data_IF_178615210417
#
_entry.id   IF_178615210417
#
_cell.length_a   1.000
_cell.length_b   1.000
_cell.length_c   1.000
_cell.angle_alpha   90.00
_cell.angle_beta   90.00
_cell.angle_gamma   90.00
#
_symmetry.space_group_name_H-M   'P 1'
#
loop_
_entity.id
_entity.type
_entity.pdbx_description
1 polymer ?
#
# COMPACT_ATOMS: atom_id res chain seq x y z
N UNK A 1 -24.11 -3.99 -8.40
CA UNK A 1 -23.52 -2.59 -8.18
C UNK A 1 -22.37 -2.83 -7.31
N UNK A 2 -20.97 -2.42 -8.02
CA UNK A 2 -19.38 -2.29 -7.34
C UNK A 2 -19.82 -0.71 -6.29
N UNK A 3 -19.80 -0.69 -5.45
CA UNK A 3 -19.07 0.51 -4.39
C UNK A 3 -18.39 0.82 -4.41
N UNK A 4 -17.71 0.30 -5.17
CA UNK A 4 -16.23 1.01 -5.76
C UNK A 4 -15.83 1.73 -6.82
N UNK A 5 -16.13 3.19 -5.73
CA UNK A 5 -15.13 4.13 -7.11
C UNK A 5 -14.30 3.78 -8.17
N UNK A 6 -14.72 3.48 -9.24
CA UNK A 6 -13.88 4.16 -10.59
C UNK A 6 -12.49 4.62 -10.17
N UNK A 7 -11.23 3.84 -9.97
CA UNK A 7 -10.61 4.35 -10.15
C UNK A 7 -9.92 5.40 -10.50
N UNK A 8 -10.69 5.68 -12.10
CA UNK A 8 -10.23 7.77 -12.77
C UNK A 8 -11.26 8.36 -12.13
N UNK A 9 -12.30 7.91 -11.45
CA UNK A 9 -13.01 9.14 -10.70
C UNK A 9 -12.50 9.17 -9.27
N UNK A 10 -11.63 8.64 -8.57
CA UNK A 10 -10.55 8.78 -7.35
C UNK A 10 -9.68 9.71 -8.07
N UNK A 11 -9.28 9.23 -8.72
CA UNK A 11 -7.63 10.37 -9.34
C UNK A 11 -8.16 11.82 -9.59
N UNK A 12 -9.65 11.93 -10.05
CA UNK A 12 -9.80 12.63 -10.50
C UNK A 12 -9.95 13.90 -9.22
N UNK A 13 -10.40 13.21 -8.24
CA UNK A 13 -11.08 14.00 -6.72
C UNK A 13 -9.73 14.07 -6.40
N UNK A 14 -8.25 13.71 -6.61
CA UNK A 14 -7.07 13.93 -6.11
C UNK A 14 -6.37 15.10 -6.90
N UNK A 15 -6.75 15.90 -8.03
CA UNK A 15 -6.20 16.50 -8.78
C UNK A 15 -6.48 18.10 -8.23
N UNK A 16 -7.15 18.38 -7.25
CA UNK A 16 -6.64 19.67 -6.80
C UNK A 16 -5.72 19.49 -5.26
N UNK A 17 -5.45 18.68 -5.18
CA UNK A 17 -4.66 18.42 -3.45
C UNK A 17 -2.94 18.80 -4.30
N UNK A 18 -2.70 19.09 -3.50
CA UNK A 18 -0.84 19.77 -3.52
C UNK A 18 -0.30 18.46 -3.93
N UNK A 19 0.91 18.20 -5.01
CA UNK A 19 1.57 17.58 -5.96
C UNK A 19 3.14 17.47 -5.30
N UNK A 20 3.60 16.83 -4.22
CA UNK A 20 4.88 16.74 -3.65
C UNK A 20 5.61 15.92 -4.35
N UNK A 21 7.15 16.65 -4.39
CA UNK A 21 7.69 15.53 -5.36
C UNK A 21 9.20 15.32 -4.70
N UNK A 22 9.79 14.02 -4.84
CA UNK A 22 10.64 13.47 -3.95
C UNK A 22 11.73 13.11 -4.70
N UNK A 23 13.09 13.20 -4.61
CA UNK A 23 13.94 12.50 -5.09
C UNK A 23 14.24 11.45 -4.68
N UNK A 24 15.24 11.04 -5.42
CA UNK A 24 15.90 9.14 -5.15
C UNK A 24 16.73 9.31 -3.96
N UNK A 25 16.45 8.62 -2.78
CA UNK A 25 17.11 8.67 -1.62
C UNK A 25 16.30 9.38 -0.19
N UNK A 26 15.01 10.25 -1.19
CA UNK A 26 14.69 11.16 0.03
C UNK A 26 13.72 10.27 0.98
N UNK A 27 13.73 10.60 1.87
CA UNK A 27 12.56 10.41 2.98
C UNK A 27 11.23 10.28 2.62
N UNK A 28 9.84 9.82 2.15
CA UNK A 28 8.80 10.55 2.11
C UNK A 28 7.98 10.03 3.70
N UNK A 29 8.32 9.20 4.40
CA UNK A 29 7.77 9.26 5.26
C UNK A 29 8.82 8.67 7.07
N UNK A 30 9.02 8.68 7.66
CA UNK A 30 9.91 8.90 8.99
C UNK A 30 9.00 7.79 9.91
N UNK A 31 9.60 6.92 10.65
CA UNK A 31 9.19 5.60 11.61
C UNK A 31 9.13 6.62 12.57
N UNK A 32 8.57 6.16 13.78
CA UNK A 32 7.96 7.06 14.73
C UNK A 32 7.22 8.38 15.05
N UNK A 33 7.38 9.18 13.29
CA UNK A 33 6.26 10.27 12.92
C UNK A 33 5.08 10.51 13.21
N UNK A 34 4.38 11.66 13.54
CA UNK A 34 2.82 11.83 13.05
C UNK A 34 2.93 13.20 12.39
N UNK A 35 2.35 12.90 11.26
CA UNK A 35 1.83 13.68 10.19
C UNK A 35 0.63 14.14 10.20
N UNK A 36 -0.20 13.26 10.24
CA UNK A 36 -1.68 13.74 10.09
C UNK A 36 -2.51 13.74 8.41
N UNK A 37 -1.20 13.54 7.65
CA UNK A 37 -1.08 13.24 6.11
C UNK A 37 -1.64 12.04 5.98
N UNK A 38 -2.26 11.81 4.72
CA UNK A 38 -2.31 10.83 3.25
C UNK A 38 -1.70 10.64 2.02
N UNK A 39 -0.78 10.31 1.90
CA UNK A 39 -0.23 10.54 0.49
C UNK A 39 -0.59 9.22 -0.46
N UNK A 40 -1.18 9.93 -1.81
CA UNK A 40 -1.72 8.97 -3.17
C UNK A 40 -0.45 9.19 -4.25
N UNK A 41 0.20 7.93 -3.93
CA UNK A 41 1.62 8.04 -5.06
C UNK A 41 0.77 8.56 -6.53
N UNK A 42 0.91 9.34 -7.16
CA UNK A 42 0.94 9.40 -8.51
C UNK A 42 1.95 8.85 -9.68
N UNK A 43 3.27 8.85 -9.33
CA UNK A 43 4.21 7.91 -10.42
C UNK A 43 5.56 7.68 -9.28
N UNK A 44 6.39 7.02 -9.77
CA UNK A 44 7.69 6.87 -9.31
C UNK A 44 7.43 5.32 -8.46
N UNK A 45 8.48 5.23 -7.58
CA UNK A 45 8.40 3.53 -6.66
C UNK A 45 9.65 4.18 -5.24
N UNK A 46 8.89 3.56 -4.42
CA UNK A 46 9.09 3.45 -2.83
C UNK A 46 9.45 2.71 -2.09
N UNK A 47 10.42 2.20 -1.50
CA UNK A 47 10.67 0.89 -0.43
C UNK A 47 9.96 1.51 1.01
N UNK A 48 9.17 0.85 1.32
CA UNK A 48 9.25 0.38 2.71
C UNK A 48 10.02 -0.24 3.71
N UNK A 49 10.14 0.27 4.35
CA UNK A 49 11.43 -0.39 5.52
C UNK A 49 11.42 -0.16 7.06
N UNK A 50 11.99 -1.44 7.46
CA UNK A 50 11.67 -1.75 8.84
C UNK A 50 12.77 -2.26 9.66
N UNK A 51 13.07 -1.09 10.65
CA UNK A 51 14.50 -0.93 10.95
C UNK A 51 15.50 -1.01 10.08
N UNK A 52 15.83 -0.24 9.43
CA UNK A 52 16.59 0.00 8.08
C UNK A 52 16.78 -1.39 6.72
N UNK A 53 15.10 -2.49 7.23
CA UNK A 53 15.20 -3.60 6.17
C UNK A 53 13.89 -3.32 5.13
N UNK A 54 14.26 -3.58 4.01
CA UNK A 54 13.27 -3.31 2.74
C UNK A 54 12.45 -4.49 3.08
N UNK A 55 10.97 -4.16 3.41
CA UNK A 55 9.88 -5.01 3.66
C UNK A 55 9.08 -5.05 2.42
N UNK A 56 9.18 -4.28 1.02
CA UNK A 56 8.25 -4.11 0.33
C UNK A 56 8.36 -3.15 -0.83
N UNK A 57 8.18 -2.88 -1.85
CA UNK A 57 7.93 -1.59 -2.88
C UNK A 57 6.77 -1.42 -2.99
N UNK A 58 6.48 -0.15 -3.64
CA UNK A 58 5.38 0.56 -3.96
C UNK A 58 5.42 1.41 -4.99
N UNK A 59 5.22 0.99 -6.26
CA UNK A 59 5.09 1.66 -7.58
C UNK A 59 3.22 1.76 -8.15
N UNK A 60 2.55 1.45 -7.81
CA UNK A 60 1.34 1.26 -8.20
C UNK A 60 0.82 2.97 -7.96
N UNK A 61 0.54 3.55 -9.10
CA UNK A 61 -0.56 4.80 -9.48
C UNK A 61 -2.02 4.61 -8.61
N UNK A 62 -1.94 5.59 -7.43
CA UNK A 62 -2.90 5.61 -6.83
C UNK A 62 -2.67 5.09 -5.40
N UNK A 63 -1.58 4.29 -5.01
CA UNK A 63 -1.09 3.75 -3.56
C UNK A 63 -1.33 4.67 -2.87
N UNK A 64 -2.18 4.41 -1.29
CA UNK A 64 -2.13 5.37 -0.08
C UNK A 64 -1.27 4.95 0.84
N UNK A 65 -0.55 5.98 1.31
CA UNK A 65 0.37 5.88 2.64
C UNK A 65 0.06 6.93 3.94
N UNK A 66 0.33 6.21 4.81
CA UNK A 66 0.29 7.00 6.27
C UNK A 66 -1.14 6.80 6.54
N UNK A 67 -2.22 5.88 6.25
CA UNK A 67 -3.59 5.46 6.72
C UNK A 67 -3.40 4.84 7.90
N UNK A 68 -2.55 4.28 7.91
CA UNK A 68 -2.75 3.36 9.60
C UNK A 68 -2.40 3.98 10.13
N UNK A 69 -1.46 4.98 10.27
CA UNK A 69 -0.99 6.24 11.24
C UNK A 69 -2.54 7.04 11.57
N UNK A 70 -3.16 7.67 10.75
CA UNK A 70 -4.18 8.93 10.90
C UNK A 70 -5.50 7.82 11.36
N UNK A 71 -5.78 6.34 10.70
CA UNK A 71 -6.81 5.81 11.24
C UNK A 71 -6.91 5.04 12.66
N UNK A 72 -5.55 4.76 13.26
CA UNK A 72 -5.53 4.26 14.44
C UNK A 72 -4.88 5.03 14.94
N UNK A 73 -4.57 6.62 14.87
CA UNK A 73 -4.12 7.49 16.10
C UNK A 73 -2.86 7.19 16.26
N UNK A 74 -2.19 6.87 15.49
CA UNK A 74 -0.81 6.09 15.91
C UNK A 74 0.64 6.78 15.30
N UNK A 75 1.57 6.97 16.18
CA UNK A 75 3.10 7.26 14.80
C UNK A 75 3.01 6.09 13.81
N UNK A 76 3.48 6.84 12.94
CA UNK A 76 4.12 5.67 11.28
C UNK A 76 4.91 4.57 11.90
N UNK A 77 4.76 3.62 11.41
CA UNK A 77 5.50 2.48 12.31
C UNK A 77 6.76 1.71 10.75
N UNK A 78 6.51 2.62 9.91
CA UNK A 78 7.35 2.26 8.53
C UNK A 78 8.17 3.52 8.04
N UNK A 79 9.28 3.48 7.74
CA UNK A 79 9.81 4.35 6.69
C UNK A 79 9.68 4.31 5.28
N UNK A 80 9.39 5.11 4.73
CA UNK A 80 9.24 5.44 2.91
C UNK A 80 10.23 6.08 2.54
N UNK A 81 11.18 5.29 1.47
CA UNK A 81 11.97 6.35 0.78
C UNK A 81 12.14 6.04 -0.50
N UNK A 82 12.36 7.19 -1.53
CA UNK A 82 11.90 7.62 -2.52
C UNK A 82 12.88 6.31 -3.16
N UNK A 83 12.39 5.40 -4.39
CA UNK A 83 14.42 4.59 -4.95
C UNK A 83 14.04 5.64 -6.44
N UNK A 84 13.34 6.30 -6.89
CA UNK A 84 13.24 7.09 -7.77
C UNK A 84 12.17 8.19 -7.81
N UNK A 85 12.56 9.50 -8.60
CA UNK A 85 11.93 11.04 -8.72
C UNK A 85 10.56 10.45 -8.34
N UNK A 86 9.59 10.28 -7.56
CA UNK A 86 8.55 10.20 -6.76
C UNK A 86 7.45 11.28 -6.56
N UNK A 87 5.85 11.32 -7.07
CA UNK A 87 5.26 12.11 -6.58
C UNK A 87 4.09 11.67 -6.40
N UNK A 88 3.49 12.47 -5.28
CA UNK A 88 2.39 12.00 -4.29
C UNK A 88 1.50 13.44 -4.10
N UNK A 89 0.30 13.15 -4.22
CA UNK A 89 -1.20 14.14 -3.98
C UNK A 89 -0.83 14.25 -2.41
N UNK A 90 -0.84 14.97 -1.62
CA UNK A 90 -0.86 14.83 0.05
C UNK A 90 -2.01 15.61 0.50
N UNK A 91 -3.15 14.79 1.24
CA UNK A 91 -3.64 15.74 1.67
C UNK A 91 -3.58 15.86 3.31
N UNK A 92 -4.39 16.46 4.25
CA UNK A 92 -4.63 16.41 5.64
C UNK A 92 -5.55 15.71 5.85
N UNK A 93 -5.35 14.43 6.10
CA UNK A 93 -6.19 13.18 6.45
C UNK A 93 -7.49 13.90 7.22
N UNK A 94 -7.57 14.94 8.23
CA UNK A 94 -8.91 15.08 9.11
C UNK A 94 -10.04 15.76 7.91
N UNK A 95 -9.66 16.65 6.81
CA UNK A 95 -10.24 17.63 5.81
C UNK A 95 -10.16 16.49 4.59
N UNK A 96 -9.34 15.43 4.05
CA UNK A 96 -10.04 15.01 2.95
C UNK A 96 -10.77 13.69 3.61
N UNK A 97 -11.17 13.00 4.53
CA UNK A 97 -11.71 12.22 5.15
C UNK A 97 -13.38 12.85 5.19
N UNK A 98 -13.11 13.75 6.22
CA UNK A 98 -14.65 14.69 5.79
C UNK A 98 -14.93 15.35 5.12
N UNK A 99 -14.66 15.76 4.06
CA UNK A 99 -14.98 16.11 2.94
C UNK A 99 -15.37 15.03 1.49
N UNK A 100 -14.66 14.17 1.12
CA UNK A 100 -14.27 13.01 0.08
C UNK A 100 -15.01 12.45 0.55
N UNK A 101 -16.10 11.74 0.40
CA UNK A 101 -16.83 10.35 0.47
C UNK A 101 -16.14 8.89 0.15
N UNK A 102 -16.03 9.51 -1.68
CA UNK A 102 -15.01 8.68 -2.36
C UNK A 102 -13.58 8.46 -2.12
N UNK A 103 -12.88 9.16 -1.32
CA UNK A 103 -11.42 9.37 -0.82
C UNK A 103 -11.86 8.20 0.55
N UNK A 104 -12.65 8.19 1.41
CA UNK A 104 -13.11 7.41 2.30
C UNK A 104 -13.07 5.77 1.26
N UNK A 105 -14.23 5.44 1.21
CA UNK A 105 -14.46 4.34 0.27
C UNK A 105 -13.02 4.00 -0.59
N UNK A 106 -12.36 4.43 -1.19
CA UNK A 106 -11.38 4.18 -1.35
C UNK A 106 -10.17 3.76 -0.69
N UNK A 107 -10.02 4.08 0.61
CA UNK A 107 -8.66 4.17 1.65
C UNK A 107 -9.45 2.62 2.26
N UNK A 108 -10.84 2.50 2.74
CA UNK A 108 -11.70 1.48 3.19
C UNK A 108 -11.52 0.13 2.16
N UNK A 109 -11.38 0.27 0.51
CA UNK A 109 -12.04 -0.59 0.28
C UNK A 109 -9.74 -1.10 -0.01
N UNK A 110 -8.88 -0.45 -0.28
CA UNK A 110 -7.42 -0.64 -0.21
C UNK A 110 -7.53 -1.52 1.06
N UNK A 111 -7.63 -1.00 2.80
CA UNK A 111 -7.60 -1.77 3.50
C UNK A 111 -7.96 -3.11 3.57
N UNK A 112 -9.85 -3.11 2.99
CA UNK A 112 -10.22 -4.44 3.08
C UNK A 112 -9.35 -5.30 2.25
N UNK A 113 -8.63 -5.32 0.86
CA UNK A 113 -7.64 -5.83 0.08
C UNK A 113 -6.95 -6.71 0.80
N UNK A 114 -5.94 -5.39 1.71
CA UNK A 114 -4.71 -5.52 2.59
C UNK A 114 -5.01 -7.33 3.73
N UNK A 115 -6.26 -6.50 4.10
CA UNK A 115 -6.95 -7.57 5.07
C UNK A 115 -7.36 -8.72 4.37
N UNK A 116 -8.00 -8.85 3.08
CA UNK A 116 -8.13 -10.09 3.07
C UNK A 116 -6.73 -10.99 2.51
N UNK A 117 -6.10 -10.46 1.74
CA UNK A 117 -4.70 -10.63 1.34
C UNK A 117 -4.20 -11.55 2.70
N UNK A 118 -3.96 -10.91 4.12
CA UNK A 118 -3.51 -11.24 5.31
C UNK A 118 -4.19 -12.55 5.62
N UNK A 119 -5.27 -12.73 5.38
CA UNK A 119 -5.56 -13.97 5.85
C UNK A 119 -5.39 -14.87 4.86
N UNK A 120 -5.44 -14.41 3.79
CA UNK A 120 -5.12 -15.85 2.80
C UNK A 120 -3.68 -16.40 3.19
N UNK A 121 -2.85 -15.63 3.28
CA UNK A 121 -1.35 -15.10 3.72
C UNK A 121 -1.04 -16.35 5.22
N UNK A 122 -2.16 -16.08 5.90
CA UNK A 122 -1.92 -16.87 7.23
C UNK A 122 -2.66 -18.39 7.24
N UNK A 123 -3.65 -18.63 5.98
CA UNK A 123 -4.16 -19.32 5.98
C UNK A 123 -3.44 -20.83 5.16
N UNK A 124 -2.92 -20.07 4.41
CA UNK A 124 -1.52 -20.91 3.69
C UNK A 124 -0.60 -21.46 4.62
N UNK A 125 0.13 -20.36 5.31
CA UNK A 125 1.06 -20.00 6.06
C UNK A 125 0.33 -21.58 7.62
N UNK A 126 -0.81 -21.58 7.74
CA UNK A 126 -1.60 -22.57 8.38
C UNK A 126 -1.05 -23.89 8.03
N UNK A 127 -1.69 -24.30 6.64
CA UNK A 127 -1.60 -25.28 5.99
C UNK A 127 -0.03 -26.08 5.69
N UNK A 128 0.85 -24.74 5.93
CA UNK A 128 2.06 -25.31 4.97
C UNK A 128 2.76 -26.08 6.24
N UNK A 129 2.48 -25.31 7.70
CA UNK A 129 2.81 -25.93 8.87
C UNK A 129 2.28 -27.36 9.03
N UNK A 130 1.14 -27.74 9.16
CA UNK A 130 0.34 -28.56 9.23
C UNK A 130 0.62 -29.69 8.28
N UNK A 131 1.31 -29.35 7.03
CA UNK A 131 1.52 -30.52 6.22
C UNK A 131 2.78 -31.00 6.12
N UNK A 132 3.94 -30.13 7.30
CA UNK A 132 5.11 -30.89 7.57
C UNK A 132 6.10 -30.54 6.50
N UNK A 133 5.93 -29.65 5.64
CA UNK A 133 7.48 -29.13 4.82
C UNK A 133 7.68 -27.47 5.06
N UNK A 134 8.61 -27.73 5.83
CA UNK A 134 9.47 -26.38 6.36
C UNK A 134 10.01 -25.10 5.43
N UNK A 135 10.66 -25.34 4.69
CA UNK A 135 11.64 -24.91 3.83
C UNK A 135 11.42 -23.64 3.15
N UNK A 136 9.94 -23.58 2.60
CA UNK A 136 9.49 -22.42 1.97
C UNK A 136 8.36 -21.70 2.61
N UNK A 137 8.34 -21.51 3.54
CA UNK A 137 7.30 -21.12 4.68
C UNK A 137 7.47 -19.78 4.88
N UNK A 138 9.02 -19.20 4.84
CA UNK A 138 9.26 -17.86 5.11
C UNK A 138 9.47 -17.10 3.97
N UNK A 139 10.01 -17.96 2.95
CA UNK A 139 10.20 -16.96 1.61
C UNK A 139 8.79 -16.91 0.92
N UNK A 140 7.84 -17.46 1.35
CA UNK A 140 6.61 -17.53 0.58
C UNK A 140 5.59 -16.50 1.33
N UNK A 141 5.66 -16.15 2.88
CA UNK A 141 5.12 -15.40 3.68
C UNK A 141 5.48 -14.03 2.99
N UNK A 142 7.17 -14.20 3.14
CA UNK A 142 7.45 -12.76 2.84
C UNK A 142 7.00 -11.94 1.55
N UNK A 143 6.95 -12.66 0.29
CA UNK A 143 6.47 -12.72 -0.38
C UNK A 143 5.49 -12.26 -0.59
N UNK A 144 4.51 -12.48 0.40
CA UNK A 144 3.04 -12.47 -0.16
C UNK A 144 2.54 -11.24 0.91
N UNK A 145 3.39 -11.29 2.30
CA UNK A 145 3.20 -9.72 3.11
C UNK A 145 4.01 -8.47 1.81
N UNK A 146 4.48 -8.86 1.11
CA UNK A 146 5.29 -8.08 -0.33
C UNK A 146 4.32 -7.59 -0.42
N UNK A 147 3.12 -8.20 -1.28
CA UNK A 147 2.01 -8.35 -2.16
C UNK A 147 0.69 -7.29 -1.40
N UNK A 148 1.10 -7.24 0.04
CA UNK A 148 0.02 -7.05 0.72
C UNK A 148 0.20 -5.77 0.87
N UNK A 149 1.18 -5.05 0.57
CA UNK A 149 1.87 -3.29 0.84
C UNK A 149 1.25 -3.22 -0.34
N UNK A 150 1.08 -3.76 -1.45
CA UNK A 150 0.49 -3.12 -3.26
C UNK A 150 -0.91 -2.87 -3.38
N UNK A 151 -0.97 -1.84 -3.70
CA UNK A 151 -2.64 -1.67 -3.99
C UNK A 151 -3.51 -2.24 -4.86
N UNK A 152 -2.91 -2.91 -5.97
CA UNK A 152 -3.79 -3.87 -6.74
C UNK A 152 -2.83 -5.36 -6.41
N UNK A 153 -4.39 -6.03 -5.90
CA UNK A 153 -3.84 -7.39 -6.26
C UNK A 153 -3.73 -8.01 -7.45
N UNK A 154 -2.51 -7.64 -8.23
CA UNK A 154 -2.18 -7.45 -9.90
C UNK A 154 -1.42 -8.98 -9.85
N UNK A 155 -1.77 -9.85 -10.94
CA UNK A 155 -1.33 -10.22 -11.53
C UNK A 155 0.34 -10.44 -11.83
N UNK A 156 0.93 -11.41 -11.49
CA UNK A 156 2.40 -11.21 -11.78
C UNK A 156 2.73 -11.29 -13.23
N UNK A 157 3.29 -10.65 -13.87
CA UNK A 157 3.87 -11.14 -15.24
C UNK A 157 4.55 -12.47 -15.59
N UNK A 158 3.84 -13.65 -15.51
CA UNK A 158 4.49 -14.88 -15.48
C UNK A 158 3.03 -16.15 -15.91
N UNK A 159 1.94 -15.80 -15.49
CA UNK A 159 0.30 -16.70 -15.22
C UNK A 159 0.40 -16.31 -17.10
N UNK A 160 1.08 -17.44 -17.76
CA UNK A 160 0.83 -17.72 -18.93
C UNK A 160 -0.68 -19.04 -18.86
N UNK A 161 -1.30 -18.51 -19.01
CA UNK A 161 -2.36 -19.60 -19.14
C UNK A 161 -2.16 -20.93 -20.16
N UNK A 162 -1.75 -22.16 -19.84
CA UNK A 162 -1.60 -22.69 -20.90
C UNK A 162 -3.18 -22.93 -20.90
N UNK A 163 -3.58 -22.54 -22.50
CA UNK A 163 -5.00 -23.59 -23.13
C UNK A 163 -4.68 -24.81 -23.30
N UNK A 164 -5.40 -25.82 -22.93
CA UNK A 164 -5.69 -27.31 -23.35
C UNK A 164 -7.40 -27.13 -23.65
#
# INVERSE_FOLDING_TARGET
>A
MPLIPDKAAFQNSLSGLPLVTYQPGETVIVDGSRTGRLLFLRKGTVAILKEGTEIARVADPGAVLGELSVLLDQPHSVDVCALETSQFHVANATTLLAQNPIAILYVATTLAHRLHGANHALIELKNQLLSGEPHDVVAITVSKMEGLLSVDGVTRPGDKFIDD
#
